data_IF_026431568521
#
_entry.id   IF_026431568521
#
_cell.length_a   1.000
_cell.length_b   1.000
_cell.length_c   1.000
_cell.angle_alpha   90.00
_cell.angle_beta   90.00
_cell.angle_gamma   90.00
#
_symmetry.space_group_name_H-M   'P 1'
#
loop_
_entity.id
_entity.type
_entity.pdbx_description
1 polymer ?
#
# COMPACT_ATOMS: atom_id res chain seq x y z
N UNK A 1 -28.87 13.62 -29.35
CA UNK A 1 -28.94 14.18 -27.87
C UNK A 1 -28.41 12.59 -27.36
N UNK A 2 -27.27 13.06 -26.31
CA UNK A 2 -26.36 11.82 -26.55
C UNK A 2 -27.09 11.25 -24.80
N UNK A 3 -27.23 10.13 -24.48
CA UNK A 3 -27.98 9.54 -23.55
C UNK A 3 -26.51 9.54 -22.58
N UNK A 4 -26.10 9.95 -21.21
CA UNK A 4 -24.91 9.43 -20.85
C UNK A 4 -25.26 8.33 -20.02
N UNK A 5 -25.07 7.27 -20.33
CA UNK A 5 -25.44 6.71 -19.66
C UNK A 5 -24.66 6.76 -18.32
N UNK A 6 -25.44 6.89 -17.33
CA UNK A 6 -24.85 6.87 -16.00
C UNK A 6 -24.33 5.39 -15.55
N UNK A 7 -23.18 5.22 -15.33
CA UNK A 7 -22.28 4.01 -14.78
C UNK A 7 -23.02 3.80 -13.76
N UNK A 8 -23.58 2.86 -13.23
CA UNK A 8 -23.81 2.06 -12.21
C UNK A 8 -22.38 2.37 -11.10
N UNK A 9 -22.39 2.78 -9.61
CA UNK A 9 -21.18 2.91 -8.94
C UNK A 9 -20.77 1.24 -8.41
N UNK A 10 -20.11 1.16 -9.17
CA UNK A 10 -19.13 -0.14 -9.04
C UNK A 10 -19.24 -0.63 -7.30
N UNK A 11 -19.57 -1.86 -6.67
CA UNK A 11 -19.88 -2.16 -5.66
C UNK A 11 -18.35 -3.31 -5.25
N UNK A 12 -18.49 -2.81 -4.03
CA UNK A 12 -16.81 -4.29 -3.86
C UNK A 12 -17.76 -4.89 -2.98
N UNK A 13 -17.77 -6.18 -3.02
CA UNK A 13 -18.08 -7.31 -1.95
C UNK A 13 -17.73 -7.15 -0.94
N UNK A 14 -18.21 -6.74 0.69
CA UNK A 14 -17.48 -6.71 1.65
C UNK A 14 -16.39 -7.95 2.46
N UNK A 15 -16.54 -8.82 2.13
CA UNK A 15 -16.17 -10.47 2.20
C UNK A 15 -14.47 -10.41 1.00
N UNK A 16 -14.89 -9.76 0.37
CA UNK A 16 -13.47 -9.80 -0.93
C UNK A 16 -12.68 -8.53 -0.40
N UNK A 17 -13.56 -7.41 0.42
CA UNK A 17 -12.26 -6.51 0.64
C UNK A 17 -11.42 -6.79 2.58
N UNK A 18 -12.35 -7.69 2.95
CA UNK A 18 -11.83 -8.33 4.33
C UNK A 18 -10.80 -9.16 4.24
N UNK A 19 -10.78 -10.27 2.75
CA UNK A 19 -9.61 -10.98 2.96
C UNK A 19 -8.68 -9.94 2.12
N UNK A 20 -8.69 -9.23 1.32
CA UNK A 20 -7.71 -8.67 0.52
C UNK A 20 -7.10 -7.41 1.82
N UNK A 21 -7.87 -7.25 2.90
CA UNK A 21 -7.30 -6.35 3.78
C UNK A 21 -6.19 -7.51 4.74
N UNK A 22 -6.60 -8.47 4.94
CA UNK A 22 -5.68 -9.73 5.55
C UNK A 22 -5.13 -10.01 5.02
N UNK A 23 -4.82 -10.32 3.39
CA UNK A 23 -3.69 -10.77 2.38
C UNK A 23 -2.44 -9.65 3.00
N UNK A 24 -2.87 -8.64 2.87
CA UNK A 24 -2.22 -6.85 2.65
C UNK A 24 -1.70 -6.95 3.95
N UNK A 25 -2.02 -7.45 5.20
CA UNK A 25 -1.63 -7.12 6.56
C UNK A 25 -0.41 -8.34 6.96
N UNK A 26 -0.97 -9.30 6.39
CA UNK A 26 0.05 -10.83 6.28
C UNK A 26 1.12 -10.76 5.41
N UNK A 27 1.24 -10.06 4.04
CA UNK A 27 2.07 -10.50 3.57
C UNK A 27 2.96 -9.13 3.40
N UNK A 28 2.68 -8.11 4.24
CA UNK A 28 3.37 -6.78 4.68
C UNK A 28 4.01 -7.13 5.69
N UNK A 29 3.86 -7.53 6.36
CA UNK A 29 4.39 -7.89 7.79
C UNK A 29 5.48 -9.18 7.46
N UNK A 30 4.95 -9.94 6.55
CA UNK A 30 6.15 -11.51 6.53
C UNK A 30 7.20 -10.15 5.45
N UNK A 31 6.87 -9.69 4.90
CA UNK A 31 7.95 -8.97 3.74
C UNK A 31 8.82 -7.95 4.65
N UNK A 32 8.37 -6.88 5.63
CA UNK A 32 8.90 -6.86 6.16
C UNK A 32 9.89 -6.89 7.30
N UNK A 33 9.37 -8.45 7.86
CA UNK A 33 10.55 -8.96 8.75
C UNK A 33 11.11 -9.35 7.82
N UNK A 34 11.50 -10.21 6.94
CA UNK A 34 12.35 -10.47 5.84
C UNK A 34 13.69 -9.55 5.64
N UNK A 35 12.90 -8.19 5.01
CA UNK A 35 13.43 -6.96 4.74
C UNK A 35 14.18 -6.82 5.93
N UNK A 36 13.71 -6.75 7.44
CA UNK A 36 14.55 -6.26 8.44
C UNK A 36 16.18 -7.20 8.46
N UNK A 37 15.42 -8.87 8.50
CA UNK A 37 16.47 -9.75 9.05
C UNK A 37 17.92 -9.08 7.66
N UNK A 38 17.67 -8.99 6.29
CA UNK A 38 18.01 -8.52 5.42
C UNK A 38 18.99 -6.88 5.45
N UNK A 39 18.04 -5.98 6.03
CA UNK A 39 18.67 -4.84 6.08
C UNK A 39 20.01 -5.04 7.59
N UNK A 40 20.05 -5.60 8.73
CA UNK A 40 20.91 -5.82 9.81
C UNK A 40 21.92 -7.08 9.42
N UNK A 41 21.69 -7.88 8.22
CA UNK A 41 22.81 -9.20 8.26
C UNK A 41 23.38 -8.88 7.10
N UNK A 42 22.78 -8.30 6.17
CA UNK A 42 23.42 -8.44 4.85
C UNK A 42 24.27 -5.99 4.71
N UNK A 43 23.15 -5.37 5.14
CA UNK A 43 23.93 -4.28 5.06
C UNK A 43 24.04 -3.66 6.49
N UNK A 44 24.25 -4.51 7.36
CA UNK A 44 24.75 -3.91 8.74
C UNK A 44 24.25 -2.52 9.25
N UNK A 45 22.65 -2.46 8.68
CA UNK A 45 22.37 -1.45 9.33
C UNK A 45 21.47 -1.17 10.79
N UNK A 46 22.00 -0.02 11.80
CA UNK A 46 21.68 0.17 13.12
C UNK A 46 20.68 -0.87 13.38
N UNK A 47 20.26 -1.72 14.42
CA UNK A 47 19.72 -1.95 15.27
C UNK A 47 18.46 -1.78 15.58
N UNK A 48 18.67 -0.39 15.76
CA UNK A 48 17.61 0.61 15.98
C UNK A 48 17.01 1.52 15.87
N UNK A 49 17.67 1.51 14.11
CA UNK A 49 16.80 1.98 13.30
C UNK A 49 14.84 1.91 13.32
N UNK A 50 14.70 2.75 13.36
CA UNK A 50 12.94 3.34 13.26
C UNK A 50 11.93 2.00 12.62
N UNK A 51 12.19 1.42 11.33
CA UNK A 51 11.32 1.13 10.54
C UNK A 51 11.61 -0.51 10.99
N UNK A 52 12.70 -0.82 11.76
CA UNK A 52 13.46 -2.32 11.93
C UNK A 52 12.13 -2.78 13.11
N UNK A 53 11.78 -1.40 13.81
CA UNK A 53 11.06 -1.60 15.15
C UNK A 53 9.93 -2.50 14.72
N UNK A 54 9.16 -3.55 15.69
CA UNK A 54 8.18 -3.78 15.26
C UNK A 54 7.23 -2.89 16.12
N UNK A 55 7.22 -2.54 16.67
CA UNK A 55 6.33 -1.49 17.31
C UNK A 55 6.11 -0.76 16.30
N UNK A 56 6.92 0.27 15.68
CA UNK A 56 6.20 1.09 14.76
C UNK A 56 6.18 0.61 13.52
N UNK A 57 6.73 -0.76 12.36
CA UNK A 57 6.52 -1.13 11.75
C UNK A 57 5.08 -1.76 11.06
N UNK A 58 4.27 -2.07 12.37
CA UNK A 58 3.04 -3.21 12.50
C UNK A 58 1.95 -1.75 12.37
N UNK A 59 1.65 -0.69 13.34
CA UNK A 59 0.84 0.11 13.47
C UNK A 59 1.34 0.70 12.21
N UNK A 60 2.13 1.32 11.20
CA UNK A 60 2.37 1.48 10.25
C UNK A 60 1.80 1.45 9.33
N UNK A 61 1.73 -0.14 9.34
CA UNK A 61 1.85 -0.76 8.15
C UNK A 61 -0.16 -1.02 8.13
N UNK A 62 -0.49 -1.26 9.46
CA UNK A 62 -2.22 -0.96 9.23
C UNK A 62 -2.82 -0.09 9.02
N UNK A 63 -2.35 1.42 9.10
CA UNK A 63 -2.46 2.81 8.98
C UNK A 63 -2.39 2.68 7.11
N UNK A 64 -1.54 1.93 6.93
CA UNK A 64 -1.05 2.15 4.92
C UNK A 64 -2.69 1.36 4.58
N UNK A 65 -2.49 -0.04 5.31
CA UNK A 65 -3.85 -1.32 4.96
C UNK A 65 -5.08 -0.53 4.76
N UNK A 66 -5.43 0.09 5.82
CA UNK A 66 -6.89 1.16 6.09
C UNK A 66 -6.64 2.07 5.30
N UNK A 67 -6.02 3.39 5.36
CA UNK A 67 -6.12 3.96 4.22
C UNK A 67 -6.13 4.06 3.01
N UNK A 68 -5.42 3.22 1.97
CA UNK A 68 -5.56 2.03 1.04
C UNK A 68 -7.20 1.62 0.59
N UNK A 69 -7.57 0.68 1.60
CA UNK A 69 -8.44 0.05 1.42
C UNK A 69 -9.78 1.37 1.41
N UNK A 70 -9.73 2.41 2.28
CA UNK A 70 -10.37 3.55 2.20
C UNK A 70 -10.62 4.52 0.91
N UNK A 71 -9.10 4.63 0.08
CA UNK A 71 -9.32 5.11 -1.00
C UNK A 71 -9.92 4.13 -2.05
N UNK A 72 -9.66 2.64 -1.76
CA UNK A 72 -10.08 2.01 -3.47
C UNK A 72 -11.83 1.87 -3.00
N UNK A 73 -12.50 2.00 -1.32
CA UNK A 73 -14.21 2.14 -1.54
C UNK A 73 -14.23 3.43 -2.36
N UNK A 74 -13.95 4.55 -1.85
CA UNK A 74 -14.32 5.79 -2.50
C UNK A 74 -13.94 6.36 -4.32
N UNK A 75 -12.95 5.07 -4.69
CA UNK A 75 -12.02 5.22 -5.85
C UNK A 75 -13.52 4.56 -6.95
N UNK A 76 -13.59 3.51 -6.16
CA UNK A 76 -14.71 2.47 -7.08
C UNK A 76 -16.26 2.92 -6.99
N UNK A 77 -16.88 3.71 -6.10
CA UNK A 77 -17.57 4.76 -6.11
C UNK A 77 -17.86 6.27 -7.03
N UNK A 78 -16.63 6.61 -7.12
CA UNK A 78 -16.95 7.64 -7.60
C UNK A 78 -16.00 7.69 -8.87
N UNK A 79 -15.38 7.20 -9.44
CA UNK A 79 -14.36 6.94 -10.32
C UNK A 79 -14.84 5.84 -11.69
N UNK A 80 -14.49 6.51 -12.58
CA UNK A 80 -15.54 5.17 -13.75
C UNK A 80 -14.07 4.05 -13.65
N UNK A 81 -12.85 4.98 -13.81
CA UNK A 81 -11.33 3.96 -13.49
C UNK A 81 -10.82 3.60 -12.69
N UNK A 82 -11.40 2.81 -11.37
CA UNK A 82 -10.61 3.09 -10.45
C UNK A 82 -9.38 2.30 -9.86
N UNK A 83 -8.83 1.66 -10.89
CA UNK A 83 -7.82 0.68 -10.69
C UNK A 83 -6.87 1.59 -10.87
N UNK A 84 -6.88 2.86 -12.41
CA UNK A 84 -6.22 3.60 -12.74
C UNK A 84 -5.82 4.30 -11.92
N UNK A 85 -6.72 5.35 -11.14
CA UNK A 85 -6.64 6.39 -10.31
C UNK A 85 -5.69 5.46 -8.90
N UNK A 86 -6.13 4.25 -8.70
CA UNK A 86 -5.11 4.32 -7.50
C UNK A 86 -4.24 3.45 -8.13
N UNK A 87 -4.05 2.99 -8.79
CA UNK A 87 -2.12 3.03 -9.04
C UNK A 87 -1.37 4.13 -9.53
N UNK A 88 -1.90 5.43 -10.05
CA UNK A 88 -1.40 6.78 -9.83
C UNK A 88 -1.27 7.23 -8.36
N UNK A 89 -2.26 6.77 -7.52
CA UNK A 89 -2.34 7.54 -6.17
C UNK A 89 -1.48 6.95 -5.68
N UNK A 90 -0.79 5.32 -5.77
CA UNK A 90 -0.01 4.45 -5.32
C UNK A 90 1.19 5.04 -5.54
N UNK A 91 1.79 5.91 -6.63
CA UNK A 91 2.63 5.99 -7.18
C UNK A 91 3.22 7.38 -6.51
N UNK A 92 2.46 8.16 -6.67
CA UNK A 92 2.91 9.43 -5.63
C UNK A 92 3.09 9.19 -4.24
N UNK A 93 2.41 8.30 -3.88
CA UNK A 93 2.65 7.59 -2.27
C UNK A 93 3.94 7.47 -2.15
N UNK A 94 4.32 6.39 -2.94
CA UNK A 94 5.98 6.29 -3.06
C UNK A 94 6.68 7.32 -3.18
N UNK A 95 6.22 7.85 -4.59
CA UNK A 95 7.01 9.35 -4.63
C UNK A 95 7.27 10.17 -3.38
N UNK A 96 6.66 10.41 -2.92
CA UNK A 96 6.46 11.60 -1.74
C UNK A 96 7.00 10.77 -0.27
N UNK A 97 6.87 9.35 0.06
CA UNK A 97 7.49 9.06 1.12
C UNK A 97 9.03 8.58 0.57
N UNK A 98 9.77 8.91 -0.84
CA UNK A 98 10.97 8.34 -1.11
C UNK A 98 11.85 10.41 -0.63
N UNK A 99 11.17 11.31 -0.70
CA UNK A 99 11.18 12.43 -0.28
C UNK A 99 11.56 12.89 1.13
N UNK A 100 10.67 12.06 1.70
CA UNK A 100 10.64 11.79 3.12
C UNK A 100 11.45 11.15 3.93
N UNK A 101 12.05 10.18 3.10
CA UNK A 101 13.19 9.10 3.29
C UNK A 101 14.67 9.53 3.15
N UNK A 102 14.90 10.85 2.19
CA UNK A 102 15.84 11.62 2.37
C UNK A 102 16.05 12.44 3.56
N UNK A 103 14.49 13.09 4.36
CA UNK A 103 14.93 13.92 5.35
C UNK A 103 14.93 12.48 6.50
N UNK A 104 15.03 11.82 6.74
CA UNK A 104 15.10 10.64 7.65
C UNK A 104 16.50 10.28 7.46
N UNK A 105 17.45 10.19 6.42
CA UNK A 105 18.30 9.94 6.34
C UNK A 105 19.42 10.77 6.86
N UNK A 106 18.92 12.45 7.17
CA UNK A 106 19.46 13.13 7.33
C UNK A 106 19.66 13.08 9.30
N UNK A 107 18.65 12.58 9.37
CA UNK A 107 18.50 12.34 10.83
C UNK A 107 19.15 11.20 11.61
N UNK A 108 19.12 10.13 10.99
CA UNK A 108 19.12 8.58 11.09
C UNK A 108 20.93 8.49 10.67
N UNK A 109 21.32 9.49 9.59
CA UNK A 109 22.39 8.80 9.23
C UNK A 109 22.63 7.65 8.45
N UNK A 110 22.05 6.90 8.22
CA UNK A 110 21.75 5.02 7.80
C UNK A 110 21.81 5.17 6.47
N UNK A 111 22.60 5.67 5.42
CA UNK A 111 21.76 5.28 3.59
C UNK A 111 21.45 3.98 3.53
N UNK A 112 21.75 2.80 4.03
CA UNK A 112 21.77 1.32 4.06
C UNK A 112 20.32 0.85 4.41
N UNK A 113 20.06 1.59 5.98
CA UNK A 113 18.64 1.29 6.57
C UNK A 113 17.79 2.35 5.71
N UNK A 114 17.84 3.71 5.45
CA UNK A 114 16.79 4.26 4.03
C UNK A 114 16.58 3.27 3.04
N UNK A 115 17.55 3.32 2.57
CA UNK A 115 17.33 1.95 1.28
C UNK A 115 16.57 1.27 1.48
N UNK A 116 16.37 0.07 2.90
CA UNK A 116 16.00 -1.06 3.15
C UNK A 116 14.57 -0.68 3.08
N UNK A 117 14.48 0.63 4.33
CA UNK A 117 12.70 1.01 3.88
C UNK A 117 12.39 1.76 2.80
N UNK A 118 13.33 2.14 1.87
CA UNK A 118 12.42 2.39 0.58
C UNK A 118 12.03 1.33 -0.23
N UNK A 119 12.70 -0.19 -0.08
CA UNK A 119 12.33 -1.25 -0.70
C UNK A 119 11.05 -1.67 0.19
N UNK A 120 11.34 -2.01 1.86
CA UNK A 120 9.81 -2.08 2.35
C UNK A 120 8.22 -1.31 2.14
N UNK A 121 8.55 0.32 1.64
CA UNK A 121 7.53 1.11 0.66
C UNK A 121 6.92 0.42 -0.45
N UNK A 122 8.13 0.01 -1.54
CA UNK A 122 7.57 -0.51 -2.50
C UNK A 122 7.24 -1.67 -2.60
N UNK A 123 7.28 -2.70 -1.73
CA UNK A 123 6.80 -3.82 -1.84
C UNK A 123 5.55 -3.86 -0.89
N UNK A 124 5.23 -3.10 -0.49
CA UNK A 124 4.34 -2.81 0.33
C UNK A 124 3.26 -1.94 -0.50
N UNK A 125 3.33 -1.05 -0.83
CA UNK A 125 2.48 -0.43 -2.29
C UNK A 125 2.13 -1.51 -3.34
N UNK A 126 3.00 -2.43 -3.71
CA UNK A 126 2.71 -3.48 -4.32
C UNK A 126 2.15 -4.31 -4.04
N UNK A 127 1.90 -5.05 -2.90
CA UNK A 127 1.30 -6.09 -2.30
C UNK A 127 -0.01 -5.15 -2.11
N UNK A 128 -0.66 -4.12 -1.41
CA UNK A 128 -1.63 -3.45 -1.38
C UNK A 128 -2.41 -3.26 -2.93
N UNK A 129 -1.66 -2.64 -3.76
CA UNK A 129 -2.28 -2.39 -5.22
C UNK A 129 -2.73 -4.25 -5.67
N UNK A 130 -2.26 -4.70 -5.55
CA UNK A 130 -2.28 -6.27 -6.33
C UNK A 130 -3.37 -7.12 -5.34
N UNK A 131 -3.54 -6.80 -3.90
CA UNK A 131 -4.33 -7.34 -3.31
C UNK A 131 -5.67 -6.59 -3.59
N UNK A 132 -6.03 -5.37 -3.62
CA UNK A 132 -7.25 -4.58 -4.24
C UNK A 132 -7.86 -5.11 -5.31
N UNK A 133 -6.96 -5.12 -6.55
CA UNK A 133 -6.96 -5.06 -7.66
C UNK A 133 -7.30 -6.63 -8.19
N UNK A 134 -6.52 -7.45 -7.45
CA UNK A 134 -7.23 -8.91 -7.63
C UNK A 134 -8.27 -9.35 -6.84
N UNK A 135 -8.25 -9.53 -5.51
CA UNK A 135 -8.74 -9.95 -4.33
C UNK A 135 -10.06 -9.57 -4.27
N UNK A 136 -9.99 -7.90 -4.15
CA UNK A 136 -11.62 -7.68 -4.32
C UNK A 136 -11.59 -6.01 -5.56
N UNK A 137 -11.78 -7.04 -6.71
CA UNK A 137 -12.11 -6.26 -7.77
C UNK A 137 -13.76 -5.79 -8.01
N UNK A 138 -13.60 -4.37 -8.41
CA UNK A 138 -15.22 -3.94 -8.32
C UNK A 138 -15.74 -4.68 -9.37
N UNK A 139 -17.46 -5.00 -8.99
CA UNK A 139 -18.20 -5.88 -9.66
C UNK A 139 -19.16 -4.76 -9.98
N UNK A 140 -19.56 -4.25 -11.49
CA UNK A 140 -20.31 -3.19 -11.65
C UNK A 140 -21.53 -4.06 -12.43
N UNK A 141 -22.68 -3.45 -12.16
CA UNK A 141 -23.56 -4.32 -11.98
C UNK A 141 -23.75 -3.58 -13.25
N UNK A 142 -24.35 -4.83 -14.60
CA UNK A 142 -24.88 -4.16 -15.83
C UNK A 142 -26.46 -4.44 -15.63
N UNK A 143 -27.29 -3.63 -15.46
CA UNK A 143 -28.41 -3.47 -15.49
C UNK A 143 -29.10 -3.86 -16.97
N UNK A 144 -29.41 -4.97 -17.04
CA UNK A 144 -30.01 -5.49 -18.16
C UNK A 144 -31.75 -4.83 -18.47
#
# INVERSE_FOLDING_TARGET
MSTELSAAPGRVRPFRLLAALAVSVVAITASNAGLTVIGKVVFSAPDDFCAFLPQNSVPMTLEAVALAATAWGLLNHYSPRPAWWFYQGARVFVAVSWLLSLLALATWRSVLGVVTLDIMLVVGATVIYLAMTRIAPTVRVTTA
#
